data_IF_722700034673
#
_entry.id   IF_722700034673
#
_cell.length_a   1.000
_cell.length_b   1.000
_cell.length_c   1.000
_cell.angle_alpha   90.00
_cell.angle_beta   90.00
_cell.angle_gamma   90.00
#
_symmetry.space_group_name_H-M   'P 1'
#
loop_
_entity.id
_entity.type
_entity.pdbx_description
1 polymer ?
#
# COMPACT_ATOMS: atom_id res chain seq x y z
N UNK A 1 7.06 13.72 -8.11
CA UNK A 1 8.32 12.95 -8.74
C UNK A 1 8.11 11.47 -7.91
N UNK A 2 7.85 10.27 -8.87
CA UNK A 2 8.10 8.97 -8.07
C UNK A 2 9.80 9.08 -8.32
N UNK A 3 10.67 8.95 -6.98
CA UNK A 3 11.91 7.38 -7.06
C UNK A 3 12.14 7.01 -8.13
N UNK A 4 13.31 7.01 -9.08
CA UNK A 4 13.88 5.97 -9.99
C UNK A 4 13.78 4.83 -9.68
N UNK A 5 14.22 3.96 -8.24
CA UNK A 5 14.77 3.64 -7.43
C UNK A 5 13.58 2.38 -7.38
N UNK A 6 12.38 3.56 -6.83
CA UNK A 6 11.14 2.44 -6.78
C UNK A 6 10.31 2.30 -8.11
N UNK A 7 10.60 2.95 -9.20
CA UNK A 7 10.29 2.22 -10.57
C UNK A 7 10.75 0.94 -10.60
N UNK A 8 11.91 1.17 -10.97
CA UNK A 8 12.68 0.13 -10.96
C UNK A 8 12.04 -1.14 -10.43
N UNK A 9 12.30 -0.86 -8.83
CA UNK A 9 11.82 -2.49 -8.32
C UNK A 9 10.60 -2.59 -8.47
N UNK A 10 9.67 -2.05 -8.64
CA UNK A 10 8.22 -1.73 -9.36
C UNK A 10 8.08 -1.93 -10.91
N UNK A 11 8.91 -2.23 -11.42
CA UNK A 11 9.29 -3.12 -13.03
C UNK A 11 9.90 -4.20 -12.95
N UNK A 12 10.54 -4.80 -11.77
CA UNK A 12 11.40 -6.26 -11.89
C UNK A 12 10.35 -6.88 -11.35
N UNK A 13 9.31 -6.38 -10.31
CA UNK A 13 8.46 -7.62 -9.72
C UNK A 13 6.90 -7.62 -10.43
N UNK A 14 6.89 -6.99 -11.58
CA UNK A 14 5.10 -6.80 -12.46
C UNK A 14 5.08 -8.21 -12.40
N UNK A 15 5.95 -8.76 -13.05
CA UNK A 15 5.60 -9.97 -13.67
C UNK A 15 5.32 -11.54 -12.91
N UNK A 16 6.38 -11.25 -11.98
CA UNK A 16 6.61 -12.18 -10.95
C UNK A 16 6.54 -11.75 -9.81
N UNK A 17 5.37 -11.49 -8.88
CA UNK A 17 5.44 -10.42 -7.33
C UNK A 17 6.05 -11.82 -6.32
N UNK A 18 7.10 -11.78 -6.00
CA UNK A 18 8.21 -12.38 -4.95
C UNK A 18 7.91 -14.33 -5.42
N UNK A 19 7.68 -14.38 -6.93
CA UNK A 19 8.10 -15.73 -6.90
C UNK A 19 6.80 -16.80 -6.73
N UNK A 20 5.82 -15.79 -6.84
CA UNK A 20 4.27 -16.55 -7.14
C UNK A 20 4.14 -16.91 -8.26
N UNK A 21 4.49 -16.81 -9.53
CA UNK A 21 4.43 -16.64 -11.17
C UNK A 21 3.35 -15.94 -11.45
N UNK A 22 2.90 -15.03 -10.72
CA UNK A 22 1.81 -13.68 -11.15
C UNK A 22 2.37 -12.43 -10.82
N UNK A 23 0.99 -11.33 -11.64
CA UNK A 23 1.32 -9.97 -11.07
C UNK A 23 0.64 -9.39 -9.76
N UNK A 24 1.24 -8.86 -8.73
CA UNK A 24 0.51 -7.88 -7.54
C UNK A 24 -0.79 -7.16 -7.78
N UNK A 25 -1.01 -7.04 -9.40
CA UNK A 25 -2.07 -6.81 -9.79
C UNK A 25 -3.21 -7.46 -10.08
N UNK A 26 -2.29 -9.36 -10.02
CA UNK A 26 -3.90 -10.40 -10.09
C UNK A 26 -3.71 -10.82 -8.97
N UNK A 27 -3.16 -10.91 -7.51
CA UNK A 27 -3.35 -10.96 -6.15
C UNK A 27 -4.73 -10.69 -5.76
N UNK A 28 -5.23 -11.32 -5.01
CA UNK A 28 -6.70 -11.45 -4.46
C UNK A 28 -6.29 -9.58 -3.45
N UNK A 29 -7.24 -8.84 -2.79
CA UNK A 29 -6.34 -7.68 -1.84
C UNK A 29 -7.08 -8.43 -0.29
N UNK A 30 -7.71 -9.73 -0.33
CA UNK A 30 -7.61 -10.47 0.54
C UNK A 30 -6.82 -11.67 0.92
N UNK A 31 -5.95 -12.45 0.06
CA UNK A 31 -4.69 -13.14 -0.10
C UNK A 31 -3.98 -12.89 0.88
N UNK A 32 -3.55 -14.34 1.54
CA UNK A 32 -2.18 -14.14 2.04
C UNK A 32 -0.60 -13.28 1.67
N UNK A 33 -0.80 -13.55 0.75
CA UNK A 33 0.59 -12.77 0.09
C UNK A 33 0.54 -11.24 -0.44
N UNK A 34 -0.77 -10.48 0.01
CA UNK A 34 -1.22 -9.32 -0.26
C UNK A 34 -1.25 -8.40 0.86
N UNK A 35 -2.22 -9.00 2.04
CA UNK A 35 -1.89 -8.85 3.60
C UNK A 35 -1.17 -8.02 4.06
N UNK A 36 0.39 -8.86 3.93
CA UNK A 36 1.52 -8.46 4.24
C UNK A 36 2.38 -7.04 4.03
N UNK A 37 1.83 -6.94 2.71
CA UNK A 37 2.28 -5.71 1.72
C UNK A 37 1.42 -4.30 2.46
N UNK A 38 0.04 -4.39 2.24
CA UNK A 38 -0.87 -3.54 3.09
C UNK A 38 -0.47 -3.32 4.40
N UNK A 39 0.22 -4.12 5.12
CA UNK A 39 0.59 -3.73 6.71
C UNK A 39 1.60 -3.22 6.70
N UNK A 40 2.45 -3.93 6.05
CA UNK A 40 3.56 -2.95 5.65
C UNK A 40 4.05 -1.26 5.63
N UNK A 41 2.90 -1.17 4.53
CA UNK A 41 2.74 0.04 4.06
C UNK A 41 1.81 0.54 5.20
N UNK A 42 1.42 0.28 6.02
CA UNK A 42 0.97 0.96 7.13
C UNK A 42 1.70 1.05 8.23
N UNK A 43 2.58 0.39 8.37
CA UNK A 43 3.66 0.81 9.60
C UNK A 43 4.50 1.20 9.19
N UNK A 44 5.08 1.38 8.05
CA UNK A 44 6.10 2.37 7.37
C UNK A 44 5.60 3.93 7.29
N UNK A 45 4.36 3.97 7.30
CA UNK A 45 3.82 5.47 7.19
C UNK A 45 3.32 6.08 8.12
N UNK A 46 3.50 5.18 9.05
CA UNK A 46 3.47 5.10 10.59
C UNK A 46 4.54 5.61 11.37
N UNK A 47 5.40 4.91 11.16
CA UNK A 47 7.10 5.24 11.48
C UNK A 47 7.72 6.86 10.89
N UNK A 48 7.17 7.11 9.79
CA UNK A 48 7.78 8.19 8.82
C UNK A 48 7.03 9.30 9.42
N UNK A 49 5.61 9.03 9.72
CA UNK A 49 5.21 10.40 10.39
C UNK A 49 4.88 10.75 11.92
N UNK A 50 5.31 9.28 12.60
CA UNK A 50 5.10 9.12 14.16
C UNK A 50 3.79 9.15 14.82
N UNK A 51 2.99 8.09 13.99
CA UNK A 51 1.33 8.26 14.01
C UNK A 51 1.04 7.54 15.47
N UNK A 52 0.72 8.39 16.38
CA UNK A 52 0.45 7.25 17.81
C UNK A 52 -0.50 6.04 17.60
N UNK A 53 -0.97 5.44 18.37
CA UNK A 53 -1.61 3.97 18.03
C UNK A 53 -2.39 4.05 18.28
N UNK A 54 -3.68 4.87 18.94
CA UNK A 54 -4.28 5.38 19.32
C UNK A 54 -5.41 5.82 17.67
N UNK A 55 -4.35 6.44 16.59
CA UNK A 55 -4.82 6.88 15.55
C UNK A 55 -5.00 5.36 14.74
N UNK A 56 -6.20 5.53 13.77
CA UNK A 56 -6.53 4.48 12.21
C UNK A 56 -6.35 5.06 11.05
N UNK A 57 -4.94 4.27 10.25
CA UNK A 57 -4.81 4.64 8.77
C UNK A 57 -5.21 4.11 8.21
N UNK A 58 -6.08 4.34 7.13
CA UNK A 58 -6.92 4.27 6.53
C UNK A 58 -6.52 4.49 4.82
N UNK A 59 -6.40 3.34 3.89
CA UNK A 59 -6.03 3.79 2.60
C UNK A 59 -7.41 3.40 1.90
N UNK A 60 -7.92 4.97 1.17
CA UNK A 60 -9.30 5.03 0.54
C UNK A 60 -8.51 5.77 -1.13
N UNK A 61 -9.74 5.25 -1.72
CA UNK A 61 -9.35 5.64 -3.40
C UNK A 61 -10.26 6.88 -3.67
N UNK A 62 -9.27 7.83 -4.18
CA UNK A 62 -9.36 9.04 -4.48
C UNK A 62 -8.47 10.19 -3.91
N UNK A 63 -8.03 10.98 -4.15
CA UNK A 63 -7.62 12.59 -3.75
C UNK A 63 -8.81 12.96 -3.03
N UNK A 64 -8.36 13.24 -1.60
CA UNK A 64 -9.36 14.23 -0.83
C UNK A 64 -10.33 13.63 0.16
N UNK A 65 -10.78 12.90 -0.64
CA UNK A 65 -13.04 12.25 -0.43
C UNK A 65 -13.13 12.19 0.85
N UNK A 66 -12.08 11.33 1.52
CA UNK A 66 -12.07 11.37 2.71
C UNK A 66 -12.55 12.33 3.78
N UNK A 67 -11.87 13.34 3.47
CA UNK A 67 -12.36 15.06 4.12
C UNK A 67 -13.86 15.28 4.25
N UNK A 68 -14.66 14.95 3.23
CA UNK A 68 -15.35 15.41 2.86
C UNK A 68 -16.79 14.19 3.47
N UNK A 69 -16.41 12.96 3.64
CA UNK A 69 -17.12 11.90 4.28
C UNK A 69 -16.94 12.05 6.16
N UNK A 70 -16.11 12.38 6.22
CA UNK A 70 -15.87 13.12 8.03
C UNK A 70 -17.24 13.93 8.40
N UNK A 71 -17.90 14.82 7.36
CA UNK A 71 -18.84 15.76 8.04
C UNK A 71 -20.34 15.13 7.16
N UNK A 72 -20.43 13.80 7.13
CA UNK A 72 -21.44 13.15 7.37
C UNK A 72 -21.85 12.31 7.92
#
# INVERSE_FOLDING_TARGET
MLPAEVLKLAQQELCDWHGLGTSVMEISHRGKEFIPGGRGGRTGFRDLLNIPSNYKVLFCHGGGRGHSRAFR
#
